data_IF_192406505753
#
_entry.id   IF_192406505753
#
_cell.length_a   1.000
_cell.length_b   1.000
_cell.length_c   1.000
_cell.angle_alpha   90.00
_cell.angle_beta   90.00
_cell.angle_gamma   90.00
#
_symmetry.space_group_name_H-M   'P 1'
#
loop_
_entity.id
_entity.type
_entity.pdbx_description
1 polymer ?
#
# COMPACT_ATOMS: atom_id res chain seq x y z
N UNK A 1 -10.72 -23.41 -23.06
CA UNK A 1 -12.03 -22.31 -22.51
C UNK A 1 -12.56 -22.70 -21.47
N UNK A 2 -13.06 -24.27 -21.41
CA UNK A 2 -14.48 -24.65 -20.30
C UNK A 2 -12.41 -24.58 -18.61
N UNK A 3 -11.31 -25.22 -18.92
CA UNK A 3 -10.36 -24.73 -17.40
C UNK A 3 -10.51 -23.77 -16.93
N UNK A 4 -10.60 -22.37 -17.65
CA UNK A 4 -10.40 -21.07 -17.57
C UNK A 4 -12.04 -20.93 -16.59
N UNK A 5 -13.01 -20.96 -17.20
CA UNK A 5 -14.58 -21.13 -16.70
C UNK A 5 -14.51 -22.04 -15.39
N UNK A 6 -13.76 -23.00 -14.61
CA UNK A 6 -14.00 -24.01 -13.60
C UNK A 6 -13.05 -22.81 -13.15
N UNK A 7 -12.50 -22.17 -13.21
CA UNK A 7 -11.20 -22.11 -11.97
C UNK A 7 -11.81 -20.60 -11.91
N UNK A 8 -12.32 -19.32 -12.41
CA UNK A 8 -13.64 -18.13 -12.16
C UNK A 8 -14.71 -18.43 -11.03
N UNK A 9 -15.34 -20.01 -11.46
CA UNK A 9 -16.18 -20.70 -10.86
C UNK A 9 -15.76 -21.03 -9.42
N UNK A 10 -15.00 -21.71 -9.45
CA UNK A 10 -14.08 -22.47 -8.20
C UNK A 10 -13.58 -21.38 -7.23
N UNK A 11 -13.07 -20.37 -7.55
CA UNK A 11 -12.70 -19.08 -6.83
C UNK A 11 -13.70 -17.90 -6.15
N UNK A 12 -15.23 -18.81 -6.67
CA UNK A 12 -16.21 -18.42 -6.04
C UNK A 12 -16.68 -18.51 -4.90
N UNK A 13 -17.15 -20.09 -5.35
CA UNK A 13 -17.50 -20.95 -4.15
C UNK A 13 -16.83 -21.49 -3.38
N UNK A 14 -15.37 -21.46 -3.55
CA UNK A 14 -14.47 -22.11 -2.55
C UNK A 14 -12.99 -20.94 -2.00
N UNK A 15 -13.47 -19.72 -2.31
CA UNK A 15 -12.07 -18.84 -2.48
C UNK A 15 -11.10 -19.03 -1.34
N UNK A 16 -11.20 -19.67 -0.36
CA UNK A 16 -10.20 -20.12 0.85
C UNK A 16 -9.35 -21.12 0.70
N UNK A 17 -10.29 -22.34 -0.37
CA UNK A 17 -9.41 -23.26 -0.81
C UNK A 17 -8.17 -23.31 -2.35
N UNK A 18 -9.28 -22.66 -2.87
CA UNK A 18 -8.88 -21.82 -4.61
C UNK A 18 -7.78 -21.27 -3.88
N UNK A 19 -7.35 -20.39 -2.80
CA UNK A 19 -6.14 -19.56 -3.07
C UNK A 19 -5.25 -20.22 -1.57
N UNK A 20 -5.70 -21.21 -1.28
CA UNK A 20 -4.30 -21.87 -0.20
C UNK A 20 -3.78 -22.95 -1.62
N UNK A 21 -4.66 -23.48 -2.69
CA UNK A 21 -3.77 -24.03 -3.63
C UNK A 21 -2.32 -23.97 -4.20
N UNK A 22 -2.58 -21.89 -4.42
CA UNK A 22 -2.05 -21.16 -4.70
C UNK A 22 -0.71 -21.02 -4.63
N UNK A 23 -1.15 -20.87 -2.83
CA UNK A 23 0.08 -20.45 -1.88
C UNK A 23 1.05 -21.85 -1.59
N UNK A 24 0.38 -22.73 -1.46
CA UNK A 24 1.03 -24.40 -1.37
C UNK A 24 1.99 -24.12 -2.67
N UNK A 25 1.70 -23.74 -4.01
CA UNK A 25 2.23 -23.87 -4.80
C UNK A 25 3.44 -22.42 -4.92
N UNK A 26 3.72 -21.71 -3.38
CA UNK A 26 4.34 -20.74 -3.88
C UNK A 26 4.39 -19.36 -4.43
N UNK A 27 2.89 -19.40 -5.46
CA UNK A 27 2.41 -18.20 -6.24
C UNK A 27 0.80 -17.74 -5.92
N UNK A 28 0.94 -16.61 -6.39
CA UNK A 28 -0.64 -15.96 -5.88
C UNK A 28 -1.26 -16.23 -7.74
N UNK A 29 -2.38 -16.04 -7.17
CA UNK A 29 -3.93 -16.24 -8.80
C UNK A 29 -3.61 -15.49 -9.67
N UNK A 30 -2.43 -14.20 -9.45
CA UNK A 30 -2.28 -13.04 -10.83
C UNK A 30 -0.47 -13.58 -11.28
N UNK A 31 0.00 -14.60 -10.42
CA UNK A 31 0.94 -15.30 -11.41
C UNK A 31 2.52 -14.07 -10.55
N UNK A 32 2.17 -13.45 -9.55
CA UNK A 32 3.12 -12.77 -8.45
C UNK A 32 3.21 -13.62 -7.15
N UNK A 33 4.82 -13.94 -6.93
CA UNK A 33 5.38 -14.28 -5.95
C UNK A 33 4.76 -13.47 -4.58
N UNK A 34 4.85 -14.42 -3.59
CA UNK A 34 3.83 -13.94 -2.53
C UNK A 34 4.46 -12.58 -1.62
N UNK A 35 6.24 -12.35 -1.97
CA UNK A 35 6.43 -11.38 -1.66
C UNK A 35 6.75 -10.21 -2.65
N UNK A 36 5.96 -9.89 -3.56
CA UNK A 36 6.28 -8.74 -4.68
C UNK A 36 5.20 -7.95 -4.18
N UNK A 37 5.49 -6.63 -4.38
CA UNK A 37 4.50 -5.69 -4.40
C UNK A 37 4.13 -5.59 -5.89
N UNK A 38 2.75 -5.03 -6.38
CA UNK A 38 2.54 -4.58 -7.34
C UNK A 38 3.41 -3.76 -8.08
N UNK A 39 3.01 -3.36 -9.40
CA UNK A 39 3.93 -2.17 -9.97
C UNK A 39 3.30 -0.93 -9.91
N UNK A 40 4.14 -0.24 -9.66
CA UNK A 40 4.07 0.96 -9.25
C UNK A 40 4.34 2.36 -10.01
N UNK A 41 3.56 2.88 -11.14
CA UNK A 41 3.55 4.01 -11.83
C UNK A 41 3.29 5.65 -11.65
N UNK A 42 3.96 6.18 -11.16
CA UNK A 42 4.02 7.74 -10.11
C UNK A 42 3.68 8.72 -11.54
N UNK A 43 2.68 9.79 -11.89
CA UNK A 43 2.56 10.60 -12.51
C UNK A 43 2.30 11.95 -12.11
N UNK A 44 3.46 13.20 -11.62
CA UNK A 44 2.88 14.43 -11.32
C UNK A 44 1.87 15.26 -12.39
N UNK A 45 1.22 16.58 -12.08
CA UNK A 45 1.38 17.03 -12.33
C UNK A 45 -0.05 17.11 -13.40
N UNK A 46 -0.90 16.19 -13.06
CA UNK A 46 -1.95 15.41 -14.03
C UNK A 46 -3.41 16.09 -14.03
N UNK A 47 -3.60 16.85 -13.18
CA UNK A 47 -4.68 18.25 -12.84
C UNK A 47 -3.94 18.98 -13.08
N UNK A 48 -4.69 19.91 -14.27
CA UNK A 48 -4.24 21.17 -14.66
C UNK A 48 -4.90 22.10 -13.77
N UNK A 49 -5.92 22.00 -13.24
CA UNK A 49 -6.82 22.81 -12.28
C UNK A 49 -6.21 23.22 -10.93
N UNK A 50 -5.29 22.01 -10.19
CA UNK A 50 -4.85 21.72 -9.20
C UNK A 50 -3.95 22.63 -8.79
N UNK A 51 -3.32 22.86 -7.79
CA UNK A 51 -2.24 23.46 -7.21
C UNK A 51 -1.21 22.48 -7.48
N UNK A 52 -1.29 21.46 -7.00
CA UNK A 52 -0.67 20.22 -7.69
C UNK A 52 -1.58 18.84 -7.67
N UNK A 53 -0.78 18.20 -8.05
CA UNK A 53 -1.15 17.09 -7.93
C UNK A 53 -0.47 15.92 -8.65
N UNK A 54 -1.04 14.33 -8.49
CA UNK A 54 -0.40 13.24 -8.85
C UNK A 54 -1.45 11.86 -9.02
N UNK A 55 -0.80 10.95 -10.21
CA UNK A 55 -1.50 10.19 -10.50
C UNK A 55 -0.71 9.16 -9.76
N UNK A 56 -1.06 7.61 -8.83
CA UNK A 56 -0.58 6.88 -8.91
C UNK A 56 -1.11 5.50 -9.25
N UNK A 57 -0.70 4.83 -10.18
CA UNK A 57 -0.81 3.15 -9.99
C UNK A 57 -0.26 2.32 -9.91
N UNK A 58 -1.18 1.38 -8.95
CA UNK A 58 -0.71 0.41 -7.98
C UNK A 58 -1.57 -1.13 -8.91
N UNK A 59 -0.61 -1.65 -9.97
CA UNK A 59 -1.07 -2.61 -10.74
C UNK A 59 -2.90 -2.20 -11.20
N UNK A 60 -3.58 -2.68 -10.58
CA UNK A 60 -5.01 -2.47 -11.42
C UNK A 60 -6.04 -1.34 -10.44
N UNK A 61 -5.23 -0.54 -9.20
CA UNK A 61 -5.48 0.71 -8.72
C UNK A 61 -4.90 1.77 -9.05
N UNK A 62 -6.08 2.69 -9.56
CA UNK A 62 -5.21 3.90 -9.67
C UNK A 62 -6.25 4.72 -8.52
N UNK A 63 -5.18 5.68 -8.03
CA UNK A 63 -5.14 7.04 -7.09
C UNK A 63 -4.91 8.00 -7.98
N UNK A 64 -5.77 9.40 -7.72
CA UNK A 64 -5.31 10.41 -8.19
C UNK A 64 -5.91 11.78 -6.61
N UNK A 65 -4.66 12.10 -6.59
CA UNK A 65 -4.71 13.40 -5.59
C UNK A 65 -4.44 14.48 -5.88
N UNK A 66 -5.20 15.33 -6.01
CA UNK A 66 -4.74 17.05 -5.86
C UNK A 66 -5.08 17.85 -4.68
N UNK A 67 -3.65 18.69 -4.27
CA UNK A 67 -3.82 19.63 -3.27
C UNK A 67 -4.30 21.32 -4.26
N UNK A 68 -5.15 21.73 -3.56
CA UNK A 68 -5.87 23.14 -3.45
C UNK A 68 -5.39 23.87 -2.70
N UNK A 69 -5.06 25.11 -2.89
CA UNK A 69 -4.62 26.28 -1.50
C UNK A 69 -6.11 27.36 -2.13
N UNK A 70 -6.52 27.24 -1.14
CA UNK A 70 -7.76 28.76 -0.68
C UNK A 70 -7.17 29.52 -0.19
N UNK A 71 -7.82 30.88 -0.80
CA UNK A 71 -7.58 32.01 0.28
C UNK A 71 -8.42 32.35 1.20
N UNK A 72 -8.23 32.59 2.56
CA UNK A 72 -9.52 32.67 3.81
C UNK A 72 -8.52 33.91 3.98
N UNK A 73 -9.91 34.66 4.71
CA UNK A 73 -9.56 35.75 6.02
C UNK A 73 -8.43 35.34 6.89
N UNK A 74 -7.78 36.26 7.03
CA UNK A 74 -6.60 36.00 8.27
C UNK A 74 -7.56 36.19 9.53
N UNK A 75 -6.63 35.34 10.93
CA UNK A 75 -7.53 35.88 12.12
C UNK A 75 -7.11 37.07 12.92
N UNK A 76 -8.16 37.17 13.20
CA UNK A 76 -8.60 38.64 13.59
C UNK A 76 -7.23 39.01 14.60
N UNK A 77 -6.70 38.38 15.65
CA UNK A 77 -5.05 38.44 15.70
C UNK A 77 -4.05 38.75 15.48
N UNK A 78 -4.31 38.89 14.18
CA UNK A 78 -3.13 38.83 12.97
C UNK A 78 -3.42 39.11 11.70
N UNK A 79 -4.12 40.30 11.61
CA UNK A 79 -4.62 40.77 10.01
C UNK A 79 -3.73 41.01 8.85
N UNK A 80 -2.55 40.62 9.51
CA UNK A 80 -1.27 40.91 8.60
C UNK A 80 -0.66 39.72 8.48
N UNK A 81 -1.07 38.54 8.95
CA UNK A 81 -0.37 36.95 8.82
C UNK A 81 -1.55 36.22 8.27
N UNK A 82 -0.79 35.78 6.78
CA UNK A 82 -1.70 34.32 6.56
C UNK A 82 -1.28 33.05 7.42
N UNK A 83 -2.22 32.05 7.26
CA UNK A 83 -2.09 30.76 8.37
C UNK A 83 -2.25 29.56 7.21
N UNK A 84 -1.10 28.91 7.42
CA UNK A 84 -1.13 27.57 7.04
C UNK A 84 -2.36 26.04 7.99
N UNK A 85 -3.31 25.80 7.77
CA UNK A 85 -4.25 24.83 8.93
C UNK A 85 -3.34 23.97 9.34
N UNK A 86 -2.02 23.59 8.23
CA UNK A 86 -1.46 22.60 8.98
C UNK A 86 -0.08 22.83 8.20
N UNK A 87 0.99 23.80 9.11
CA UNK A 87 2.42 23.65 8.42
C UNK A 87 2.86 22.18 8.25
N UNK A 88 3.42 22.19 6.96
CA UNK A 88 3.73 20.74 6.33
C UNK A 88 5.42 20.92 6.10
N UNK A 89 6.09 20.10 7.22
CA UNK A 89 7.22 19.77 7.13
C UNK A 89 7.65 18.55 6.10
N UNK A 90 7.84 18.64 4.94
CA UNK A 90 7.98 17.96 3.88
C UNK A 90 9.40 17.04 4.15
N UNK A 91 10.24 17.97 5.12
CA UNK A 91 11.93 16.65 4.87
C UNK A 91 11.63 15.63 4.49
N UNK A 92 10.24 14.91 4.79
CA UNK A 92 10.67 13.10 4.80
C UNK A 92 9.24 12.43 4.91
N UNK A 93 9.24 11.85 3.98
CA UNK A 93 7.40 11.36 3.79
C UNK A 93 7.45 9.81 3.94
N UNK A 94 5.96 9.44 4.53
CA UNK A 94 6.24 8.36 5.17
C UNK A 94 5.79 6.86 3.89
N UNK A 95 6.32 5.72 3.68
CA UNK A 95 6.06 5.02 2.70
C UNK A 95 5.53 3.69 3.71
N UNK A 96 4.06 3.84 3.54
CA UNK A 96 3.38 2.41 4.02
C UNK A 96 3.26 1.14 3.44
N UNK A 97 3.63 -0.17 3.85
CA UNK A 97 3.76 -1.30 3.24
C UNK A 97 2.52 -2.19 4.03
N UNK A 98 1.88 -2.99 3.29
CA UNK A 98 1.04 -3.70 4.12
C UNK A 98 1.25 -4.90 3.50
N UNK A 99 1.07 -6.36 4.34
CA UNK A 99 1.66 -7.30 4.57
C UNK A 99 -0.24 -8.54 5.16
N UNK A 100 -0.57 -9.35 4.42
CA UNK A 100 -1.72 -10.04 4.57
C UNK A 100 -1.00 -11.60 5.18
N UNK A 101 -1.31 -12.01 6.49
CA UNK A 101 -1.21 -13.77 6.82
C UNK A 101 -2.60 -14.29 6.56
N UNK A 102 -2.04 -15.23 5.75
CA UNK A 102 -2.56 -16.16 5.09
C UNK A 102 -2.44 -17.96 5.39
N UNK A 103 -3.30 -18.19 6.23
CA UNK A 103 -2.62 -19.95 6.48
C UNK A 103 -1.76 -20.53 7.19
N UNK A 104 -0.78 -19.97 6.85
CA UNK A 104 1.10 -19.73 7.31
C UNK A 104 1.81 -19.51 6.40
N UNK A 105 1.45 -18.71 5.35
CA UNK A 105 2.63 -17.70 4.33
C UNK A 105 2.36 -15.85 4.39
N UNK A 106 3.35 -15.19 4.15
CA UNK A 106 3.12 -13.83 4.30
C UNK A 106 2.97 -13.22 3.18
N UNK A 107 2.65 -12.97 2.83
CA UNK A 107 1.76 -12.05 1.30
C UNK A 107 2.29 -10.72 1.85
N UNK A 108 3.08 -9.78 0.78
CA UNK A 108 3.60 -8.84 0.63
C UNK A 108 2.20 -7.81 -0.42
N UNK A 109 1.65 -6.63 -0.12
CA UNK A 109 0.33 -6.04 -0.67
C UNK A 109 -0.38 -6.95 -1.22
N UNK A 110 -1.40 -7.10 -0.02
CA UNK A 110 -2.49 -8.17 -0.65
C UNK A 110 -3.71 -7.13 -1.70
N UNK A 111 -4.27 -7.91 -2.31
CA UNK A 111 -5.42 -7.24 -3.18
C UNK A 111 -7.00 -7.54 -2.20
N UNK A 112 -7.65 -6.78 -2.86
CA UNK A 112 -8.91 -6.82 -2.38
C UNK A 112 -10.00 -8.10 -1.86
N UNK A 113 -9.57 -9.17 -2.80
CA UNK A 113 -9.81 -10.89 -2.24
C UNK A 113 -9.10 -11.71 -1.33
N UNK A 114 -7.56 -11.29 -1.50
CA UNK A 114 -6.89 -11.48 -0.41
C UNK A 114 -6.93 -10.57 0.89
N UNK A 115 -7.35 -9.55 1.03
CA UNK A 115 -7.72 -8.86 2.18
C UNK A 115 -9.29 -9.39 3.03
N UNK A 116 -10.17 -9.85 2.10
CA UNK A 116 -10.97 -10.53 2.66
C UNK A 116 -10.94 -12.10 3.16
N UNK A 117 -10.23 -12.54 3.01
CA UNK A 117 -9.87 -13.49 2.95
C UNK A 117 -8.39 -14.03 4.21
N UNK A 118 -7.92 -12.94 4.30
CA UNK A 118 -6.68 -12.89 5.23
C UNK A 118 -7.23 -12.99 6.64
N UNK A 119 -6.47 -13.41 6.98
CA UNK A 119 -7.11 -13.74 9.10
C UNK A 119 -6.51 -12.73 9.66
N UNK A 120 -5.11 -12.39 9.22
CA UNK A 120 -4.41 -10.88 9.90
C UNK A 120 -3.86 -10.19 8.99
N UNK A 121 -3.77 -8.78 9.61
CA UNK A 121 -3.05 -7.92 8.12
C UNK A 121 -2.11 -7.10 9.45
N UNK A 122 -0.96 -6.74 8.52
CA UNK A 122 -0.07 -5.52 9.76
C UNK A 122 0.19 -4.55 8.13
N UNK A 123 -0.01 -3.53 8.51
CA UNK A 123 0.38 -2.53 7.51
C UNK A 123 1.62 -1.89 8.62
N UNK A 124 2.27 -1.44 7.95
CA UNK A 124 4.00 -1.04 8.84
C UNK A 124 4.54 0.86 7.63
N UNK A 125 4.49 1.45 8.63
CA UNK A 125 4.88 2.63 7.83
C UNK A 125 5.95 3.06 8.33
N UNK A 126 6.77 2.94 7.69
CA UNK A 126 8.63 3.50 7.84
C UNK A 126 8.93 4.94 7.03
N UNK A 127 9.72 5.82 7.55
CA UNK A 127 9.79 6.87 6.79
C UNK A 127 10.76 6.88 6.09
N UNK A 128 11.33 7.73 5.12
CA UNK A 128 12.27 7.68 3.72
C UNK A 128 13.77 6.93 4.59
N UNK A 129 13.84 7.54 5.65
CA UNK A 129 15.44 6.85 6.80
C UNK A 129 15.69 5.48 6.98
N UNK A 130 14.42 4.75 6.88
CA UNK A 130 14.11 3.30 6.96
C UNK A 130 13.48 3.25 8.74
N UNK A 131 13.10 4.55 9.08
CA UNK A 131 13.03 4.68 10.50
C UNK A 131 11.72 4.11 10.59
N UNK A 132 11.24 3.75 11.85
CA UNK A 132 10.02 2.95 12.21
C UNK A 132 8.74 4.12 12.35
N UNK A 133 7.78 4.44 12.08
CA UNK A 133 6.62 5.40 11.89
C UNK A 133 5.68 4.76 13.11
N UNK A 134 4.93 3.93 12.28
CA UNK A 134 3.92 3.32 12.73
C UNK A 134 3.62 2.13 12.25
N UNK A 135 3.24 0.70 13.16
CA UNK A 135 3.13 -0.48 12.37
C UNK A 135 1.51 -0.61 13.16
N UNK A 136 0.29 -1.02 12.23
CA UNK A 136 -1.02 -1.22 12.92
C UNK A 136 -1.08 -2.83 12.12
N UNK A 137 -1.84 -3.46 13.43
CA UNK A 137 -1.94 -4.84 13.30
C UNK A 137 -3.55 -4.74 13.58
N UNK A 138 -4.34 -6.25 12.10
CA UNK A 138 -5.82 -5.85 12.26
C UNK A 138 -6.25 -7.30 11.76
N UNK A 139 -6.38 -8.23 13.15
CA UNK A 139 -6.27 -9.58 13.46
C UNK A 139 -6.17 -10.09 14.71
N UNK A 140 -6.84 -11.29 15.21
CA UNK A 140 -6.67 -12.19 16.21
C UNK A 140 -5.76 -13.22 16.22
N UNK A 141 -4.92 -13.27 15.00
CA UNK A 141 -4.01 -14.31 15.12
C UNK A 141 -2.16 -13.89 16.03
N UNK A 142 -1.91 -14.67 16.82
CA UNK A 142 -0.33 -14.62 17.14
C UNK A 142 0.41 -14.57 16.03
N UNK A 143 0.87 -13.55 15.80
CA UNK A 143 2.36 -13.73 14.87
C UNK A 143 3.33 -14.06 15.33
N UNK A 144 4.04 -14.90 15.40
CA UNK A 144 5.67 -14.76 15.45
C UNK A 144 6.78 -14.00 15.14
N UNK A 145 7.60 -13.34 15.86
CA UNK A 145 8.65 -12.50 16.18
C UNK A 145 9.28 -12.52 14.42
N UNK A 146 9.88 -14.18 14.08
CA UNK A 146 10.02 -14.11 12.41
C UNK A 146 9.11 -13.41 11.69
N UNK A 147 8.21 -13.88 11.51
CA UNK A 147 7.29 -13.09 10.41
C UNK A 147 7.40 -11.81 10.53
N UNK A 148 7.21 -10.82 11.60
CA UNK A 148 7.60 -9.56 12.04
C UNK A 148 8.72 -9.23 11.34
N UNK A 149 9.79 -9.60 11.96
CA UNK A 149 11.35 -9.24 11.37
C UNK A 149 11.45 -9.12 9.60
N UNK A 150 10.46 -10.45 9.24
CA UNK A 150 10.73 -10.46 7.81
C UNK A 150 9.86 -9.62 7.03
N UNK A 151 8.33 -8.81 7.98
CA UNK A 151 7.73 -7.86 7.22
C UNK A 151 8.65 -6.34 7.20
N UNK A 152 9.73 -6.11 8.30
CA UNK A 152 10.32 -4.68 8.61
C UNK A 152 11.58 -5.13 7.00
N UNK A 153 12.58 -6.21 6.80
CA UNK A 153 13.03 -6.42 6.07
C UNK A 153 12.25 -6.19 4.47
N UNK A 154 11.36 -6.62 4.39
CA UNK A 154 10.66 -6.26 3.09
C UNK A 154 10.24 -4.99 3.01
N UNK A 155 9.71 -4.10 3.87
CA UNK A 155 9.22 -2.89 3.99
C UNK A 155 10.39 -1.62 3.36
N UNK A 156 11.38 -2.39 4.01
CA UNK A 156 12.41 -1.31 4.04
C UNK A 156 13.13 -1.90 2.11
N UNK A 157 13.57 -2.88 1.61
CA UNK A 157 13.21 -3.26 0.49
C UNK A 157 12.33 -2.41 -0.26
N UNK A 158 11.20 -2.42 -0.29
CA UNK A 158 10.19 -1.43 -0.56
C UNK A 158 10.38 -0.13 -0.86
N UNK A 159 10.83 0.40 0.56
CA UNK A 159 10.86 1.59 0.51
C UNK A 159 12.20 2.38 -0.69
N UNK A 160 13.07 1.38 -0.32
CA UNK A 160 14.30 1.64 -1.69
C UNK A 160 13.72 1.59 -3.02
N UNK A 161 12.86 0.91 -3.22
CA UNK A 161 11.94 0.76 -4.45
C UNK A 161 11.04 2.26 -4.94
N UNK A 162 10.84 2.36 -3.69
CA UNK A 162 9.54 3.79 -3.85
C UNK A 162 10.83 4.86 -4.19
N UNK A 163 11.88 5.30 -3.47
CA UNK A 163 12.40 6.65 -3.13
C UNK A 163 13.16 6.31 -5.08
N UNK A 164 13.91 5.45 -5.63
CA UNK A 164 13.89 5.40 -7.02
C UNK A 164 13.11 5.71 -7.47
N UNK A 165 11.88 5.04 -7.67
CA UNK A 165 10.72 5.61 -8.64
C UNK A 165 10.39 7.13 -8.52
N UNK A 166 10.23 7.47 -7.04
CA UNK A 166 10.18 9.20 -6.86
C UNK A 166 11.63 9.91 -7.17
N UNK A 167 12.69 9.33 -6.75
CA UNK A 167 13.60 10.35 -7.58
C UNK A 167 13.67 10.34 -9.32
N UNK A 168 12.79 9.70 -10.14
CA UNK A 168 12.93 9.51 -11.53
C UNK A 168 11.90 10.59 -12.01
N UNK A 169 10.92 11.28 -11.06
CA UNK A 169 9.72 12.13 -11.56
C UNK A 169 10.82 13.69 -11.59
#
# INVERSE_FOLDING_TARGET
>A
METLRNADIFSRIQPHEYMRRFIDQKVRPDGRLLDRFRDTSITSNVISTANASAMVRLGNTTVVCGIKAEVSEPDLKHPDQGFLVKPFDLSRFPVSATYGYFSSALLSDPNDTEEGLAKDRITIVMDTDGDLLHVYKNGATSLDVDVMRTCFDRTRDRLEQIKKDLSLL
#
